data_IF_870897472721
#
_entry.id   IF_870897472721
#
_cell.length_a   1.000
_cell.length_b   1.000
_cell.length_c   1.000
_cell.angle_alpha   90.00
_cell.angle_beta   90.00
_cell.angle_gamma   90.00
#
_symmetry.space_group_name_H-M   'P 1'
#
loop_
_entity.id
_entity.type
_entity.pdbx_description
1 polymer ?
#
# COMPACT_ATOMS: atom_id res chain seq x y z
N UNK A 1 16.92 -43.94 47.33
CA UNK A 1 15.86 -43.39 47.21
C UNK A 1 15.90 -41.74 48.02
N UNK A 2 16.68 -41.01 46.91
CA UNK A 2 16.69 -40.04 47.26
C UNK A 2 15.56 -39.12 47.31
N UNK A 3 15.09 -38.14 48.17
CA UNK A 3 13.99 -37.43 48.63
C UNK A 3 14.35 -36.20 47.96
N UNK A 4 14.04 -36.09 46.39
CA UNK A 4 13.73 -34.49 45.38
C UNK A 4 13.26 -33.35 46.72
N UNK A 5 13.81 -32.84 47.19
CA UNK A 5 13.72 -31.49 47.83
C UNK A 5 12.79 -30.51 47.75
N UNK A 6 11.41 -30.47 47.09
CA UNK A 6 10.56 -29.41 46.92
C UNK A 6 11.01 -28.49 46.88
N UNK A 7 11.64 -27.34 46.71
CA UNK A 7 12.05 -25.87 47.28
C UNK A 7 10.61 -25.29 46.56
N UNK A 8 9.83 -24.76 47.81
CA UNK A 8 8.74 -23.66 47.57
C UNK A 8 8.85 -22.22 47.06
N UNK A 9 8.46 -21.59 45.88
CA UNK A 9 8.67 -20.17 45.76
C UNK A 9 8.30 -19.60 46.85
N UNK A 10 8.85 -18.74 47.58
CA UNK A 10 8.33 -17.67 48.26
C UNK A 10 7.52 -16.50 47.98
N UNK A 11 6.67 -15.98 48.74
CA UNK A 11 5.52 -15.03 48.01
C UNK A 11 6.51 -13.69 47.50
N UNK A 12 7.42 -13.37 48.13
CA UNK A 12 8.31 -12.16 47.51
C UNK A 12 9.29 -12.24 46.31
N UNK A 13 9.47 -13.67 46.30
CA UNK A 13 10.49 -14.29 44.50
C UNK A 13 9.13 -13.83 43.61
N UNK A 14 8.07 -14.47 43.64
CA UNK A 14 6.79 -13.82 42.78
C UNK A 14 6.48 -12.59 42.61
N UNK A 15 6.54 -11.67 43.47
CA UNK A 15 6.31 -10.35 43.84
C UNK A 15 7.27 -9.59 42.89
N UNK A 16 8.73 -9.85 42.84
CA UNK A 16 9.55 -9.27 42.66
C UNK A 16 9.36 -9.90 40.95
N UNK A 17 9.37 -10.81 40.82
CA UNK A 17 9.26 -11.29 39.17
C UNK A 17 8.74 -10.47 38.66
N UNK A 18 7.12 -10.46 38.83
CA UNK A 18 6.05 -9.55 38.25
C UNK A 18 6.58 -8.42 38.05
N UNK A 19 7.33 -7.49 39.00
CA UNK A 19 7.39 -6.31 39.11
C UNK A 19 8.18 -6.09 38.02
N UNK A 20 9.25 -7.14 37.87
CA UNK A 20 10.61 -6.69 36.91
C UNK A 20 9.61 -6.69 35.36
N UNK A 21 8.93 -8.03 35.41
CA UNK A 21 8.30 -7.91 33.87
C UNK A 21 7.48 -6.61 33.42
N UNK A 22 6.37 -6.42 34.68
CA UNK A 22 5.41 -5.23 34.49
C UNK A 22 6.84 -3.98 34.27
N UNK A 23 7.96 -3.54 34.31
CA UNK A 23 8.80 -2.51 34.39
C UNK A 23 9.03 -2.99 32.86
N UNK A 24 10.08 -3.88 32.35
CA UNK A 24 10.33 -3.91 31.11
C UNK A 24 9.26 -4.45 30.23
N UNK A 25 8.10 -4.38 30.29
CA UNK A 25 6.65 -4.65 29.23
C UNK A 25 6.49 -3.44 29.28
N UNK A 26 6.71 -2.39 29.86
CA UNK A 26 6.31 -0.75 29.96
C UNK A 26 7.11 -0.10 28.95
N UNK A 27 8.16 -0.53 28.91
CA UNK A 27 9.09 -0.03 28.05
C UNK A 27 9.25 -0.34 26.23
N UNK A 28 8.68 -1.82 26.74
CA UNK A 28 8.19 -2.33 25.25
C UNK A 28 7.23 -1.84 24.45
N UNK A 29 6.17 -1.88 25.22
CA UNK A 29 4.91 -1.58 24.44
C UNK A 29 5.08 0.27 24.00
N UNK A 30 5.76 1.17 24.32
CA UNK A 30 6.01 2.24 23.27
C UNK A 30 5.87 2.37 22.14
N UNK A 31 7.21 1.00 21.72
CA UNK A 31 7.88 0.99 20.91
C UNK A 31 7.43 0.19 19.75
N UNK A 32 6.25 -0.11 19.59
CA UNK A 32 5.06 -1.28 19.28
C UNK A 32 4.88 -0.39 17.85
N UNK A 33 3.71 0.09 18.40
CA UNK A 33 2.86 1.70 17.80
C UNK A 33 3.58 1.91 16.39
N UNK A 34 4.98 2.10 17.14
CA UNK A 34 5.95 3.30 15.65
C UNK A 34 6.16 2.29 14.59
N UNK A 35 6.56 0.78 14.88
CA UNK A 35 6.99 -0.34 14.02
C UNK A 35 6.08 -0.67 13.38
N UNK A 36 4.33 -1.17 14.09
CA UNK A 36 3.32 -1.14 13.56
C UNK A 36 3.15 0.13 12.22
N UNK A 37 2.75 1.20 12.66
CA UNK A 37 2.38 2.00 11.55
C UNK A 37 4.18 1.62 9.93
N UNK A 38 5.49 1.69 10.39
CA UNK A 38 6.18 1.42 9.51
C UNK A 38 6.16 0.34 8.32
N UNK A 39 5.85 -0.83 9.58
CA UNK A 39 5.29 -2.04 8.40
C UNK A 39 4.17 -2.20 7.76
N UNK A 40 2.72 -1.48 8.25
CA UNK A 40 1.59 -1.00 7.40
C UNK A 40 2.35 0.03 6.31
N UNK A 41 3.41 0.21 5.74
CA UNK A 41 3.72 1.42 5.53
C UNK A 41 4.39 0.57 4.53
N UNK A 42 5.40 -0.42 4.84
CA UNK A 42 6.51 -0.90 4.02
C UNK A 42 5.47 -1.58 2.79
N UNK A 43 4.12 -2.40 3.96
CA UNK A 43 3.49 -2.79 3.03
C UNK A 43 2.82 -2.56 1.74
N UNK A 44 2.17 -1.22 2.04
CA UNK A 44 1.56 -0.39 0.62
C UNK A 44 2.20 0.12 -0.01
N UNK A 45 3.91 0.30 0.25
CA UNK A 45 4.42 0.14 -1.19
C UNK A 45 4.85 -0.65 -1.28
N UNK A 46 4.68 -1.72 -1.27
CA UNK A 46 5.12 -2.91 -2.14
C UNK A 46 3.83 -3.68 -2.48
N UNK A 47 2.61 -3.08 -2.47
CA UNK A 47 1.73 -3.44 -2.81
C UNK A 47 1.44 -2.44 -4.11
N UNK A 48 2.26 -1.38 -3.59
CA UNK A 48 1.98 -0.31 -5.27
C UNK A 48 2.94 -0.88 -5.75
N UNK A 49 4.36 -1.59 -5.81
CA UNK A 49 5.21 -2.13 -6.53
C UNK A 49 4.52 -3.28 -6.87
N UNK A 50 3.86 -3.87 -6.52
CA UNK A 50 3.36 -4.97 -7.50
C UNK A 50 2.56 -4.68 -8.51
N UNK A 51 1.59 -3.91 -8.26
CA UNK A 51 0.50 -2.70 -9.35
C UNK A 51 1.24 -2.07 -10.55
N UNK A 52 2.51 -1.51 -9.99
CA UNK A 52 3.25 -0.71 -11.19
C UNK A 52 4.28 -1.79 -11.84
N UNK A 53 4.42 -3.10 -11.57
CA UNK A 53 5.23 -4.46 -12.35
C UNK A 53 3.83 -5.04 -13.23
N UNK A 54 2.65 -4.94 -12.62
CA UNK A 54 1.54 -5.54 -13.27
C UNK A 54 1.27 -4.27 -14.40
N UNK A 55 1.31 -3.39 -14.50
CA UNK A 55 1.24 -2.24 -15.08
C UNK A 55 1.85 -2.01 -15.98
N UNK A 56 3.03 -2.59 -15.88
CA UNK A 56 4.94 -2.43 -16.88
C UNK A 56 4.01 -3.71 -17.58
N UNK A 57 4.24 -4.85 -17.55
CA UNK A 57 3.40 -6.04 -18.01
C UNK A 57 2.44 -5.84 -18.85
N UNK A 58 1.60 -5.07 -18.38
CA UNK A 58 0.58 -4.81 -19.51
C UNK A 58 1.01 -4.04 -20.69
N UNK A 59 1.40 -2.79 -20.51
CA UNK A 59 2.03 -2.15 -21.34
C UNK A 59 3.34 -2.71 -22.62
N UNK A 60 3.55 -3.47 -21.87
CA UNK A 60 4.98 -4.31 -22.97
C UNK A 60 4.17 -5.35 -23.66
N UNK A 61 3.01 -5.81 -23.11
CA UNK A 61 2.06 -6.98 -23.95
C UNK A 61 1.23 -6.18 -24.98
N UNK A 62 1.01 -5.05 -24.77
CA UNK A 62 -0.03 -4.47 -25.61
C UNK A 62 0.99 -3.56 -26.74
N UNK A 63 0.61 -3.51 -27.80
CA UNK A 63 1.64 -2.98 -29.21
C UNK A 63 1.91 -1.71 -29.32
N UNK A 64 1.29 -0.96 -28.52
CA UNK A 64 1.22 0.76 -28.20
C UNK A 64 2.22 1.18 -26.99
N UNK A 65 2.43 -0.04 -26.54
CA UNK A 65 3.47 0.23 -25.39
C UNK A 65 2.91 1.75 -24.17
N UNK A 66 1.64 0.98 -23.32
CA UNK A 66 0.94 2.19 -23.12
C UNK A 66 0.52 1.59 -21.68
N UNK A 67 0.39 2.72 -20.69
CA UNK A 67 -0.61 2.21 -19.31
C UNK A 67 -2.19 1.66 -19.53
N UNK A 68 -3.30 1.19 -18.74
CA UNK A 68 -4.19 0.99 -19.19
C UNK A 68 -4.36 2.05 -19.36
N UNK A 69 -6.06 2.96 -19.99
CA UNK A 69 -6.26 3.65 -20.26
C UNK A 69 -7.88 3.58 -20.99
N UNK A 70 -8.78 3.89 -19.77
CA UNK A 70 -10.26 4.02 -19.68
C UNK A 70 -11.34 5.35 -20.61
N UNK A 71 -9.92 6.17 -21.02
CA UNK A 71 -10.62 7.31 -21.56
C UNK A 71 -10.52 8.64 -20.80
N UNK A 72 -10.78 9.46 -20.98
CA UNK A 72 -10.45 11.39 -20.03
C UNK A 72 -11.42 11.50 -18.70
N UNK A 73 -12.54 10.85 -19.17
CA UNK A 73 -13.69 10.62 -18.29
C UNK A 73 -13.89 9.23 -17.47
N UNK A 74 -12.82 8.99 -17.74
CA UNK A 74 -12.67 7.90 -16.57
C UNK A 74 -11.99 7.48 -15.14
N UNK A 75 -12.53 6.73 -14.20
CA UNK A 75 -12.01 7.26 -12.40
C UNK A 75 -10.84 6.25 -12.79
N UNK A 76 -9.83 6.91 -11.44
CA UNK A 76 -8.78 5.82 -11.72
C UNK A 76 -9.44 4.55 -11.22
N UNK A 77 -10.34 4.13 -10.93
CA UNK A 77 -10.74 2.35 -10.96
C UNK A 77 -11.30 1.75 -12.07
N UNK A 78 -11.18 2.41 -12.99
CA UNK A 78 -11.58 1.82 -14.15
C UNK A 78 -10.39 1.73 -15.20
N UNK A 79 -9.31 2.82 -15.06
CA UNK A 79 -7.96 2.38 -15.71
C UNK A 79 -7.37 1.19 -14.90
N UNK A 80 -7.61 0.35 -13.28
CA UNK A 80 -7.16 -0.47 -12.91
C UNK A 80 -8.03 -1.45 -12.89
N UNK A 81 -9.67 -1.79 -13.26
CA UNK A 81 -10.08 -2.90 -13.68
C UNK A 81 -9.45 -3.26 -15.18
N UNK A 82 -9.17 -2.54 -15.98
CA UNK A 82 -8.66 -3.00 -17.59
C UNK A 82 -7.29 -3.72 -17.17
N UNK A 83 -6.24 -2.88 -15.89
CA UNK A 83 -5.61 -3.80 -15.64
C UNK A 83 -5.75 -5.55 -14.68
N UNK A 84 -7.08 -5.24 -14.25
CA UNK A 84 -7.15 -6.87 -13.47
C UNK A 84 -7.47 -7.61 -14.31
N UNK A 85 -8.58 -7.38 -15.56
CA UNK A 85 -8.57 -8.19 -16.53
C UNK A 85 -7.59 -9.31 -17.40
N UNK A 86 -6.50 -8.00 -17.46
CA UNK A 86 -5.51 -8.63 -18.21
C UNK A 86 -4.23 -9.03 -17.64
N UNK A 87 -4.20 -9.48 -16.38
CA UNK A 87 -3.09 -9.78 -15.20
C UNK A 87 -3.75 -10.75 -14.07
N UNK A 88 -4.12 -11.71 -14.13
CA UNK A 88 -4.23 -12.51 -13.11
C UNK A 88 -3.69 -13.04 -12.33
N UNK A 89 -2.76 -12.41 -11.77
CA UNK A 89 -1.58 -12.66 -10.56
C UNK A 89 -2.15 -11.04 -9.62
N UNK A 90 -3.21 -10.35 -10.03
CA UNK A 90 -3.87 -9.36 -8.70
C UNK A 90 -4.67 -10.32 -8.24
N UNK A 91 -4.88 -9.38 -6.96
CA UNK A 91 -5.77 -9.99 -5.74
C UNK A 91 -6.33 -8.55 -5.29
N UNK A 92 -7.17 -8.92 -5.05
CA UNK A 92 -8.39 -7.39 -4.32
C UNK A 92 -7.56 -7.29 -3.35
N UNK A 93 -6.51 -7.70 -2.18
CA UNK A 93 -6.07 -7.18 -0.95
C UNK A 93 -5.17 -6.09 -1.29
N UNK A 94 -4.29 -6.30 -2.82
CA UNK A 94 -3.10 -5.53 -3.05
C UNK A 94 -4.19 -3.71 -3.51
N UNK A 95 -5.29 -3.68 -3.97
CA UNK A 95 -6.06 -2.05 -4.42
C UNK A 95 -6.32 -1.45 -2.48
N UNK A 96 -6.29 -2.56 -1.81
CA UNK A 96 -6.60 -1.96 -0.53
C UNK A 96 -5.65 -1.88 0.16
N UNK A 97 -5.01 -0.24 1.05
CA UNK A 97 -4.02 -0.20 1.82
C UNK A 97 -4.34 -0.56 3.49
N UNK A 98 -3.17 -0.98 3.86
CA UNK A 98 -3.74 -1.53 5.56
C UNK A 98 -3.52 -0.33 6.30
N UNK A 99 -3.18 0.74 6.20
CA UNK A 99 -3.41 1.70 6.68
C UNK A 99 -5.00 2.23 6.85
N UNK A 100 -5.83 2.40 5.98
CA UNK A 100 -7.16 2.36 5.63
C UNK A 100 -7.64 2.03 6.48
N UNK A 101 -8.76 3.15 7.33
CA UNK A 101 -9.75 2.52 8.24
C UNK A 101 -11.01 2.79 7.54
N UNK A 102 -11.46 1.48 7.31
CA UNK A 102 -13.15 1.42 6.80
C UNK A 102 -13.28 0.87 4.79
N UNK A 103 -12.35 1.01 4.41
CA UNK A 103 -12.42 -0.08 2.96
C UNK A 103 -11.81 -1.10 3.40
N UNK A 104 -12.85 -2.24 2.72
CA UNK A 104 -12.91 -3.26 2.37
C UNK A 104 -12.64 -4.02 1.20
N UNK A 105 -11.24 -5.30 0.49
CA UNK A 105 -11.39 -5.30 -0.79
C UNK A 105 -12.34 -6.09 -1.22
N UNK A 106 -12.54 -5.52 -2.81
CA UNK A 106 -13.25 -6.42 -3.42
C UNK A 106 -13.40 -8.14 -2.77
N UNK A 107 -14.66 -8.33 -3.30
CA UNK A 107 -14.93 -9.78 -3.45
C UNK A 107 -14.62 -10.38 -4.83
N UNK A 108 -14.53 -11.41 -4.44
CA UNK A 108 -14.09 -12.30 -6.00
C UNK A 108 -15.60 -13.04 -6.03
N UNK A 109 -15.92 -13.34 -7.44
CA UNK A 109 -17.08 -13.91 -7.92
C UNK A 109 -16.94 -15.40 -7.56
N UNK A 110 -17.50 -16.19 -8.28
CA UNK A 110 -17.27 -18.00 -8.47
C UNK A 110 -16.05 -18.49 -9.31
N UNK A 111 -15.87 -17.36 -9.79
CA UNK A 111 -14.73 -17.44 -11.34
C UNK A 111 -13.44 -17.03 -10.50
N UNK A 112 -13.48 -16.11 -9.48
CA UNK A 112 -12.10 -15.66 -9.18
C UNK A 112 -11.98 -13.97 -9.51
N UNK A 113 -12.90 -13.43 -10.21
CA UNK A 113 -13.23 -12.75 -10.70
C UNK A 113 -12.99 -11.05 -9.80
N UNK A 114 -12.75 -10.26 -9.46
CA UNK A 114 -13.34 -9.06 -8.96
C UNK A 114 -13.04 -7.48 -9.58
N UNK A 115 -14.25 -7.27 -9.19
CA UNK A 115 -14.32 -5.54 -9.83
C UNK A 115 -14.12 -4.62 -8.58
N UNK A 116 -13.17 -3.72 -8.97
CA UNK A 116 -12.79 -2.57 -8.18
C UNK A 116 -13.76 -1.35 -8.28
N UNK A 117 -13.92 -0.60 -7.18
CA UNK A 117 -14.92 0.43 -6.98
C UNK A 117 -14.60 1.72 -6.26
N UNK A 118 -15.19 2.68 -6.54
CA UNK A 118 -14.07 3.79 -5.40
C UNK A 118 -14.32 3.37 -3.64
N UNK A 119 -15.72 2.41 -3.22
CA UNK A 119 -15.79 1.85 -2.30
C UNK A 119 -14.81 0.88 -1.96
N UNK A 120 -13.95 -0.17 -2.61
CA UNK A 120 -13.24 -1.23 -2.51
C UNK A 120 -11.76 -1.11 -2.74
N UNK A 121 -11.44 0.09 -3.19
CA UNK A 121 -10.04 0.58 -3.87
C UNK A 121 -9.36 1.80 -3.27
N UNK A 122 -8.29 1.28 -2.66
CA UNK A 122 -7.42 2.79 -1.84
C UNK A 122 -7.14 3.20 -2.80
N UNK A 123 -6.13 2.81 -3.62
CA UNK A 123 -5.35 3.42 -4.44
C UNK A 123 -5.68 3.67 -5.84
N UNK A 124 -5.24 5.05 -6.08
CA UNK A 124 -5.25 6.17 -7.43
C UNK A 124 -4.07 6.09 -8.00
N UNK A 125 -4.39 6.27 -9.43
CA UNK A 125 -3.55 6.55 -10.50
C UNK A 125 -3.75 8.08 -11.47
N UNK A 126 -2.58 8.31 -12.06
CA UNK A 126 -2.89 9.57 -12.58
C UNK A 126 -4.06 9.21 -13.77
N UNK A 127 -5.02 10.72 -14.19
CA UNK A 127 -6.38 10.40 -14.82
C UNK A 127 -5.97 11.48 -15.95
N UNK A 128 -4.26 12.01 -16.34
CA UNK A 128 -4.20 12.65 -17.57
C UNK A 128 -3.17 11.91 -17.65
N UNK A 129 -2.35 11.54 -19.06
CA UNK A 129 -1.02 11.40 -20.11
C UNK A 129 -0.53 12.54 -19.11
N UNK A 130 0.68 11.81 -18.41
CA UNK A 130 1.66 13.11 -17.71
C UNK A 130 2.67 13.20 -18.96
N UNK A 131 2.19 13.17 -20.31
CA UNK A 131 2.95 13.37 -21.71
C UNK A 131 2.07 14.47 -22.33
N UNK A 132 2.11 15.42 -23.25
CA UNK A 132 0.99 15.78 -24.09
C UNK A 132 1.29 15.47 -25.50
N UNK A 133 -0.24 14.88 -26.02
CA UNK A 133 -0.74 14.62 -26.95
C UNK A 133 -0.11 12.72 -27.51
N UNK A 134 -0.14 11.92 -26.76
CA UNK A 134 -0.57 10.56 -26.53
C UNK A 134 -0.59 9.87 -25.16
N UNK A 135 -1.12 8.69 -25.78
CA UNK A 135 -1.23 7.78 -24.38
C UNK A 135 -0.67 7.47 -23.16
N UNK A 136 -0.34 7.76 -22.10
CA UNK A 136 0.08 7.47 -20.91
C UNK A 136 1.45 6.57 -20.89
N UNK A 137 2.26 7.47 -21.32
CA UNK A 137 3.88 6.63 -21.49
C UNK A 137 4.62 6.56 -19.93
N UNK A 138 3.62 7.53 -19.00
CA UNK A 138 4.22 7.67 -17.36
C UNK A 138 2.66 7.25 -16.68
N UNK A 139 3.03 6.80 -15.74
CA UNK A 139 1.72 6.48 -14.36
C UNK A 139 2.07 6.81 -13.27
N UNK A 140 1.41 7.97 -12.90
CA UNK A 140 1.45 7.72 -10.86
C UNK A 140 1.03 7.13 -10.64
N UNK A 141 1.67 6.06 -9.42
CA UNK A 141 0.05 5.36 -8.82
C UNK A 141 0.55 5.80 -7.33
N UNK A 142 -0.44 6.06 -6.28
CA UNK A 142 -0.39 6.54 -5.23
C UNK A 142 -1.54 6.15 -4.65
N UNK A 143 -1.66 5.81 -3.04
CA UNK A 143 -2.43 5.57 -1.92
C UNK A 143 -3.55 6.74 -2.16
N UNK A 144 -4.64 6.61 -2.35
CA UNK A 144 -5.97 7.69 -1.73
C UNK A 144 -5.38 8.56 -0.62
N UNK A 145 -5.04 7.54 0.35
CA UNK A 145 -4.60 8.44 1.96
C UNK A 145 -3.86 9.10 1.86
N UNK A 146 -2.43 9.24 0.46
CA UNK A 146 -2.01 10.05 0.42
C UNK A 146 -2.50 11.50 -0.43
N UNK A 147 -3.22 11.55 -0.47
CA UNK A 147 -4.26 12.66 -0.38
C UNK A 147 -4.34 13.55 0.70
N UNK A 148 -3.90 14.45 1.19
CA UNK A 148 -2.89 15.66 0.04
C UNK A 148 -3.61 17.20 0.17
N UNK A 149 -4.34 17.35 0.81
CA UNK A 149 -4.94 18.67 1.11
C UNK A 149 -3.67 19.65 2.07
N UNK A 150 -2.75 20.38 1.14
CA UNK A 150 -1.79 20.94 1.80
C UNK A 150 -0.66 21.07 3.04
N UNK A 151 -1.11 19.99 3.86
CA UNK A 151 -0.16 19.58 5.04
C UNK A 151 0.19 18.58 4.92
N UNK A 152 1.90 18.53 4.82
CA UNK A 152 2.45 17.08 5.06
C UNK A 152 2.24 16.42 6.50
N UNK A 153 0.69 16.45 6.96
CA UNK A 153 0.16 15.06 8.12
C UNK A 153 -0.95 14.55 7.56
N UNK A 154 -0.37 13.52 6.39
CA UNK A 154 -1.62 12.58 5.94
C UNK A 154 -1.48 11.62 6.91
N UNK A 155 -2.10 11.24 7.42
CA UNK A 155 -2.80 10.09 8.55
C UNK A 155 -2.89 9.16 7.60
N UNK A 156 -1.60 8.60 7.34
CA UNK A 156 -1.86 7.10 6.29
C UNK A 156 -0.23 6.85 5.79
N UNK A 157 0.71 7.13 6.08
CA UNK A 157 2.13 7.09 5.96
C UNK A 157 2.83 8.03 5.57
N UNK A 158 3.61 8.47 5.96
CA UNK A 158 4.59 10.15 5.66
C UNK A 158 5.37 9.44 4.42
N UNK A 159 4.42 10.36 3.09
CA UNK A 159 5.36 10.31 1.88
C UNK A 159 5.14 9.18 0.83
N UNK A 160 5.06 9.54 -0.19
CA UNK A 160 5.35 9.50 -1.74
C UNK A 160 4.50 8.88 -2.91
N UNK A 161 4.82 9.48 -4.05
CA UNK A 161 4.41 8.99 -5.31
C UNK A 161 5.02 7.86 -5.96
N UNK A 162 4.64 6.40 -6.44
CA UNK A 162 5.12 5.78 -7.12
C UNK A 162 5.13 6.32 -8.07
N UNK A 163 6.15 6.48 -9.17
CA UNK A 163 6.17 7.00 -10.48
C UNK A 163 7.11 5.91 -11.24
N UNK A 164 6.10 5.26 -12.49
CA UNK A 164 6.45 4.46 -13.04
C UNK A 164 6.49 5.02 -14.65
N UNK A 165 7.69 4.47 -14.95
CA UNK A 165 7.96 4.78 -16.80
C UNK A 165 8.24 3.20 -17.20
N UNK A 166 7.30 3.60 -18.70
CA UNK A 166 7.29 2.44 -19.50
C UNK A 166 8.98 2.86 -20.00
N UNK A 167 9.86 1.81 -20.10
CA UNK A 167 10.82 1.48 -20.03
C UNK A 167 11.78 0.52 -18.34
N UNK A 168 10.58 0.54 -17.47
CA UNK A 168 11.01 -0.47 -16.85
C UNK A 168 11.54 0.38 -15.32
N UNK A 169 11.43 2.07 -15.32
CA UNK A 169 12.00 2.57 -14.32
C UNK A 169 10.72 2.81 -13.17
N UNK A 170 10.70 2.40 -11.93
CA UNK A 170 10.14 2.55 -10.91
C UNK A 170 10.94 3.67 -9.61
N UNK A 171 10.64 4.49 -9.89
CA UNK A 171 10.95 5.57 -8.94
C UNK A 171 9.72 6.09 -7.71
N UNK A 172 10.33 6.19 -6.51
CA UNK A 172 9.83 6.70 -5.36
C UNK A 172 9.90 8.24 -4.93
N UNK A 173 8.76 9.20 -5.67
CA UNK A 173 9.27 10.78 -5.43
C UNK A 173 8.38 11.24 -4.33
N UNK A 174 8.58 12.25 -2.93
CA UNK A 174 7.90 12.80 -2.76
C UNK A 174 7.33 14.01 -2.98
N UNK A 175 5.90 13.80 -3.09
CA UNK A 175 5.24 14.61 -3.55
C UNK A 175 5.56 16.19 -3.87
N UNK A 176 6.01 16.73 -2.92
CA UNK A 176 6.97 18.23 -3.30
C UNK A 176 8.16 18.14 -3.76
N UNK A 177 8.79 17.23 -4.60
CA UNK A 177 9.43 17.02 -5.55
C UNK A 177 8.65 16.62 -7.02
N UNK A 178 7.90 16.55 -6.84
CA UNK A 178 6.97 15.79 -8.77
C UNK A 178 7.39 17.39 -9.23
N UNK A 179 7.93 17.13 -11.00
CA UNK A 179 8.12 17.75 -11.67
C UNK A 179 6.93 19.09 -11.83
N UNK A 180 6.76 19.85 -12.15
CA UNK A 180 6.07 21.21 -12.54
C UNK A 180 5.25 20.65 -13.44
N UNK A 181 3.76 20.92 -13.98
CA UNK A 181 2.99 19.97 -15.16
C UNK A 181 2.45 18.65 -14.48
N UNK A 182 3.01 18.21 -13.52
CA UNK A 182 2.41 16.80 -13.02
C UNK A 182 1.14 16.91 -12.28
N UNK A 183 0.11 16.50 -12.60
CA UNK A 183 -1.22 16.61 -11.65
C UNK A 183 -1.20 15.29 -10.68
N UNK A 184 -1.69 15.38 -9.13
CA UNK A 184 -1.47 14.24 -8.26
C UNK A 184 -2.84 13.52 -8.83
N UNK A 185 -2.47 12.41 -8.31
CA UNK A 185 -3.79 11.49 -8.58
C UNK A 185 -5.03 11.30 -8.06
#
# INVERSE_FOLDING_TARGET
MGKLRNRGFTLVEILVVIGIIVLLASLSYAGIMSAMEYAKRCACISNLRQIGLAALTYAQENDANMFPWAGEDATAVDHLNILIESNAMLTPELFVCPASKGKVPAKEDENGRFILTEKNCTIRCSKVPLSPGDYPKKILLADAHMRGNGDDSFGGHKGGICVYRIGGSCEFVKVKKLPDGWVKP
#
